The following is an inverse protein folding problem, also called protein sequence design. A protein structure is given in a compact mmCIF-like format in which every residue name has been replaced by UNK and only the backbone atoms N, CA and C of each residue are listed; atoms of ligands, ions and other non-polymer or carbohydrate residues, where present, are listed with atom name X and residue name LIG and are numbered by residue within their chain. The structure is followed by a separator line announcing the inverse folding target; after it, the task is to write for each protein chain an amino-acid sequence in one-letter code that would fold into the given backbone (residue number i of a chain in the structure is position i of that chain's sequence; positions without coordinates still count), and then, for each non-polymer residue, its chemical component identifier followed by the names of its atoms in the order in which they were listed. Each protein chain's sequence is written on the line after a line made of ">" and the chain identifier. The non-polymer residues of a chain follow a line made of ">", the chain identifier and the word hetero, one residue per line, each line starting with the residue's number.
data_IF_322649993217
#
_entry.id   IF_322649993217
#
_cell.length_a   1.000
_cell.length_b   1.000
_cell.length_c   1.000
_cell.angle_alpha   90.00
_cell.angle_beta   90.00
_cell.angle_gamma   90.00
#
_symmetry.space_group_name_H-M   'P 1'
#
loop_
_entity.id
_entity.type
_entity.pdbx_description
1 polymer ?
#
# COMPACT_ATOMS: atom_id res chain seq x y z
N UNK A 1 -2.03 -26.67 -6.60
CA UNK A 1 -1.98 -26.13 -5.51
C UNK A 1 -2.02 -25.23 -5.21
N UNK A 2 -2.80 -24.41 -4.78
CA UNK A 2 -2.89 -22.87 -5.23
C UNK A 2 -2.30 -21.98 -3.32
N UNK A 3 -1.31 -21.33 -3.05
CA UNK A 3 -0.79 -21.23 -2.27
C UNK A 3 -1.55 -19.90 -1.82
N UNK A 4 -2.19 -19.61 -0.77
CA UNK A 4 -2.77 -18.10 0.00
C UNK A 4 -1.88 -17.17 0.22
N UNK A 5 -1.89 -16.23 -0.62
CA UNK A 5 -0.81 -15.14 0.02
C UNK A 5 -1.45 -13.53 0.89
N UNK A 6 -0.45 -13.32 1.14
CA UNK A 6 -0.98 -11.90 2.21
C UNK A 6 -0.71 -10.67 1.32
N UNK A 7 -1.35 -9.80 1.46
CA UNK A 7 -0.80 -8.63 0.58
C UNK A 7 -1.03 -7.21 1.44
N UNK A 8 -0.05 -6.50 1.53
CA UNK A 8 0.12 -5.07 2.85
C UNK A 8 -0.33 -4.09 1.66
N UNK A 9 -1.39 -3.68 2.11
CA UNK A 9 -1.25 -2.24 1.27
C UNK A 9 -0.87 -1.01 2.50
N UNK A 10 -0.32 0.15 1.65
CA UNK A 10 0.31 1.27 2.00
C UNK A 10 -0.35 2.49 1.32
N UNK A 11 -0.92 2.97 2.45
CA UNK A 11 -1.31 4.50 1.79
C UNK A 11 -0.67 5.12 2.52
N UNK A 12 0.51 5.28 1.66
CA UNK A 12 1.80 6.30 1.68
C UNK A 12 1.76 8.16 2.33
N UNK A 13 1.99 8.31 3.34
CA UNK A 13 2.04 9.38 3.68
C UNK A 13 3.65 10.29 4.66
N UNK A 14 3.52 11.40 4.62
CA UNK A 14 4.20 12.05 5.25
C UNK A 14 4.57 11.76 6.72
N UNK A 15 3.75 12.23 7.48
CA UNK A 15 3.55 12.02 8.95
C UNK A 15 3.51 10.16 9.71
N UNK A 16 2.42 9.76 8.43
CA UNK A 16 1.49 8.30 8.63
C UNK A 16 1.33 7.50 8.07
N UNK A 17 1.27 6.15 7.54
CA UNK A 17 1.37 5.68 6.42
C UNK A 17 0.27 4.91 7.01
N UNK A 18 -1.04 4.87 6.56
CA UNK A 18 -2.42 3.86 6.96
C UNK A 18 -1.69 2.20 6.26
N UNK A 19 -2.20 1.23 6.68
CA UNK A 19 -1.43 -0.14 6.72
C UNK A 19 -3.02 -0.37 6.32
N UNK A 20 -3.20 -2.08 5.84
CA UNK A 20 -4.30 -3.01 5.77
C UNK A 20 -3.79 -4.30 5.09
N UNK A 21 -4.08 -5.55 5.59
CA UNK A 21 -3.95 -6.67 4.69
C UNK A 21 -5.31 -7.27 4.14
N UNK A 22 -4.89 -8.27 3.15
CA UNK A 22 -5.76 -8.64 2.62
C UNK A 22 -4.86 -10.65 2.32
N UNK A 23 -5.74 -10.93 1.62
CA UNK A 23 -5.80 -12.11 1.62
C UNK A 23 -5.99 -12.92 0.58
N UNK A 24 -4.99 -13.27 -0.52
CA UNK A 24 -5.58 -13.46 -1.88
C UNK A 24 -6.21 -14.55 -2.37
N UNK A 25 -6.94 -15.30 -1.38
CA UNK A 25 -7.65 -16.57 -1.86
C UNK A 25 -9.69 -15.87 -1.33
N UNK A 26 -9.28 -15.35 -0.41
CA UNK A 26 -11.02 -14.67 0.17
C UNK A 26 -10.88 -13.32 -0.43
N UNK A 27 -9.89 -12.23 -0.78
CA UNK A 27 -9.81 -11.11 -1.30
C UNK A 27 -10.66 -9.98 0.11
N UNK A 28 -10.33 -10.80 1.03
CA UNK A 28 -10.49 -9.94 2.67
C UNK A 28 -9.61 -8.77 2.75
N UNK A 29 -10.26 -7.80 2.86
CA UNK A 29 -9.12 -6.61 3.26
C UNK A 29 -9.55 -6.07 4.54
N UNK A 30 -8.53 -5.68 5.12
CA UNK A 30 -8.97 -5.17 6.34
C UNK A 30 -8.34 -4.22 7.15
N UNK A 31 -8.26 -3.15 7.91
CA UNK A 31 -7.59 -2.14 8.61
C UNK A 31 -6.39 -3.29 9.48
N UNK A 32 -5.25 -2.63 9.09
CA UNK A 32 -4.04 -3.50 9.90
C UNK A 32 -3.34 -2.83 10.76
N UNK A 33 -3.00 -1.36 10.62
CA UNK A 33 -2.46 -0.74 11.74
C UNK A 33 -2.00 0.88 10.96
N UNK A 34 -1.25 1.26 11.70
CA UNK A 34 -0.99 3.09 11.07
C UNK A 34 0.86 3.35 11.42
N UNK A 35 1.25 3.25 10.90
CA UNK A 35 2.52 3.27 11.40
C UNK A 35 3.39 4.86 10.88
N UNK A 36 3.85 5.21 11.94
CA UNK A 36 4.47 6.22 12.09
C UNK A 36 5.69 7.07 11.51
N UNK A 37 6.06 7.93 10.22
CA UNK A 37 6.72 8.14 9.69
C UNK A 37 7.65 9.79 10.12
N UNK A 38 8.77 9.34 9.88
CA UNK A 38 9.63 10.38 10.03
C UNK A 38 9.71 11.45 8.86
N UNK A 39 9.18 11.94 8.44
CA UNK A 39 9.18 12.98 7.16
C UNK A 39 9.36 12.20 5.96
N UNK A 40 8.45 11.23 5.65
CA UNK A 40 8.51 10.66 4.70
C UNK A 40 9.34 9.03 4.65
N UNK A 41 9.72 8.83 5.51
CA UNK A 41 10.24 7.32 5.74
C UNK A 41 9.76 6.70 7.33
N UNK A 42 9.53 5.06 7.36
CA UNK A 42 9.19 5.04 8.33
C UNK A 42 10.60 4.15 8.72
N UNK A 43 10.39 3.69 10.28
CA UNK A 43 11.14 3.00 10.62
C UNK A 43 11.65 1.55 10.24
N UNK A 44 12.46 1.49 9.21
CA UNK A 44 12.48 0.81 8.11
C UNK A 44 12.82 -0.47 8.79
N UNK A 45 13.36 -1.19 9.86
CA UNK A 45 13.39 -2.18 10.64
C UNK A 45 12.31 -2.54 10.74
N UNK A 46 11.37 -1.88 11.64
CA UNK A 46 10.50 -2.57 12.21
C UNK A 46 9.30 -2.77 10.86
N UNK A 47 9.09 -1.80 10.30
CA UNK A 47 8.45 -2.40 8.48
C UNK A 47 8.97 -3.78 8.04
N UNK A 48 10.47 -4.06 7.65
CA UNK A 48 10.67 -4.84 7.13
C UNK A 48 10.41 -6.26 7.52
N UNK A 49 10.74 -5.74 9.02
CA UNK A 49 10.25 -7.16 10.22
C UNK A 49 8.53 -7.53 10.35
N UNK A 50 8.27 -6.40 10.30
CA UNK A 50 6.62 -7.01 10.11
C UNK A 50 6.51 -8.12 9.15
N UNK A 51 6.97 -7.07 7.73
CA UNK A 51 6.38 -7.97 6.51
C UNK A 51 7.09 -9.13 6.86
N UNK A 52 8.27 -9.38 7.24
CA UNK A 52 8.95 -10.75 7.58
C UNK A 52 8.00 -11.71 8.47
N UNK A 53 7.44 -10.77 9.30
CA UNK A 53 7.22 -11.38 10.55
C UNK A 53 5.30 -12.51 10.32
N UNK A 54 5.00 -11.58 9.21
CA UNK A 54 3.56 -11.76 8.81
C UNK A 54 3.40 -12.48 8.12
N UNK A 55 4.92 -12.81 6.77
CA UNK A 55 4.76 -13.81 5.98
C UNK A 55 4.09 -12.94 4.61
N UNK A 56 3.93 -11.57 4.59
CA UNK A 56 3.72 -10.89 3.64
C UNK A 56 4.49 -11.00 2.25
N UNK A 57 3.47 -11.49 1.01
CA UNK A 57 4.34 -11.71 -0.20
C UNK A 57 4.39 -10.92 -0.90
N UNK A 58 3.72 -10.28 -1.00
CA UNK A 58 3.01 -8.61 -1.93
C UNK A 58 3.01 -7.49 -0.97
N UNK A 59 3.40 -6.14 -1.57
CA UNK A 59 3.22 -4.92 -1.13
C UNK A 59 2.73 -4.13 -1.81
N UNK A 60 1.70 -3.25 -1.87
CA UNK A 60 0.72 -2.57 -2.93
C UNK A 60 0.71 -0.99 -1.83
N UNK A 61 1.74 -0.52 -3.14
CA UNK A 61 1.85 0.83 -2.39
C UNK A 61 0.93 2.14 -3.07
N UNK A 62 0.12 2.56 -2.25
CA UNK A 62 -1.06 3.83 -3.23
C UNK A 62 -0.48 5.01 -3.92
N UNK A 63 -0.28 5.34 -5.09
CA UNK A 63 -0.02 6.44 -5.43
C UNK A 63 -1.19 7.68 -5.62
N UNK A 64 -0.49 8.86 -4.49
CA UNK A 64 -1.63 9.60 -4.71
C UNK A 64 -1.71 10.74 -5.86
N UNK A 65 -2.32 10.94 -6.57
CA UNK A 65 -2.32 11.37 -7.92
C UNK A 65 -3.14 12.60 -8.26
N UNK A 66 -3.42 13.62 -8.63
CA UNK A 66 -3.97 14.82 -8.88
C UNK A 66 -5.20 14.12 -9.82
N UNK A 67 -6.06 14.75 -9.30
CA UNK A 67 -7.50 14.16 -10.09
C UNK A 67 -7.15 14.27 -11.84
N UNK A 68 -6.67 14.87 -12.61
CA UNK A 68 -6.26 14.87 -13.94
C UNK A 68 -5.17 13.78 -13.98
N UNK A 69 -4.45 13.26 -12.97
CA UNK A 69 -3.37 12.37 -13.17
C UNK A 69 -2.26 12.38 -13.44
N UNK A 70 -2.46 14.08 -12.98
CA UNK A 70 -0.56 14.56 -13.01
C UNK A 70 0.13 14.00 -11.77
N UNK A 71 1.23 15.08 -11.74
CA UNK A 71 1.85 13.85 -10.33
C UNK A 71 1.98 15.34 -9.58
N UNK A 72 1.83 15.02 -7.84
CA UNK A 72 2.61 15.84 -7.14
C UNK A 72 3.54 15.62 -6.25
N UNK A 73 4.30 16.67 -5.30
CA UNK A 73 5.28 16.54 -4.74
C UNK A 73 4.83 14.78 -3.96
N UNK A 74 3.30 14.79 -3.60
CA UNK A 74 3.43 13.79 -2.58
C UNK A 74 3.69 12.50 -3.67
N UNK A 75 3.10 12.57 -4.74
CA UNK A 75 3.29 10.96 -5.41
C UNK A 75 4.40 10.83 -5.83
N UNK A 76 5.48 11.55 -6.20
CA UNK A 76 6.99 11.43 -6.22
C UNK A 76 7.49 11.16 -5.51
N UNK A 77 7.26 10.98 -4.08
CA UNK A 77 7.98 10.74 -2.69
C UNK A 77 7.19 9.24 -2.55
N UNK A 78 5.94 9.02 -3.26
CA UNK A 78 5.33 7.44 -2.64
C UNK A 78 6.46 6.65 -3.60
N UNK A 79 6.42 7.14 -4.97
CA UNK A 79 6.84 6.87 -6.04
C UNK A 79 8.55 6.11 -5.41
N UNK A 80 9.43 6.94 -4.88
CA UNK A 80 10.74 7.02 -4.39
C UNK A 80 10.58 6.10 -3.16
N UNK A 81 9.24 6.13 -2.35
CA UNK A 81 9.76 5.46 -1.21
C UNK A 81 9.25 3.73 -1.64
N UNK A 82 8.35 3.15 -2.75
CA UNK A 82 8.55 2.16 -3.14
C UNK A 82 9.18 1.52 -3.90
N UNK A 83 10.12 2.24 -4.14
CA UNK A 83 11.82 1.62 -5.10
C UNK A 83 12.44 1.36 -4.15
N UNK A 84 12.25 2.57 -3.18
CA UNK A 84 13.78 2.03 -1.65
C UNK A 84 12.86 0.59 -1.01
N UNK A 85 11.61 0.45 -1.01
CA UNK A 85 11.07 -0.86 -0.50
C UNK A 85 11.68 -2.02 -1.00
N UNK A 86 11.47 -1.85 -2.44
CA UNK A 86 11.87 -3.25 -3.26
C UNK A 86 13.13 -3.49 -2.90
N UNK A 87 13.85 -1.84 -2.63
CA UNK A 87 15.36 -2.27 -2.87
C UNK A 87 15.66 -2.91 -1.70
N UNK A 88 15.31 -2.96 -0.55
CA UNK A 88 15.85 -3.09 0.71
C UNK A 88 15.17 -4.40 1.23
N UNK A 89 14.07 -4.79 0.58
CA UNK A 89 13.44 -6.29 0.99
C UNK A 89 13.97 -6.97 0.01
N UNK A 90 15.12 -6.38 -1.16
CA UNK A 90 15.96 -7.17 -2.23
C UNK A 90 17.38 -7.59 -1.16
N UNK A 91 17.96 -6.35 -0.79
CA UNK A 91 18.86 -6.79 0.54
C UNK A 91 18.37 -7.56 1.32
N UNK A 92 17.39 -7.88 1.92
CA UNK A 92 17.14 -8.75 3.00
C UNK A 92 16.98 -9.99 2.11
N UNK A 93 16.68 -10.40 0.89
CA UNK A 93 16.67 -11.40 0.57
C UNK A 93 15.04 -12.12 0.66
N UNK A 94 14.27 -11.09 1.26
CA UNK A 94 13.05 -11.31 1.48
C UNK A 94 11.95 -11.50 -0.18
N UNK A 95 11.82 -12.67 -0.11
CA UNK A 95 10.47 -12.91 -1.41
C UNK A 95 9.47 -12.04 -1.34
N UNK A 96 9.38 -10.72 -1.89
CA UNK A 96 8.55 -9.45 -1.70
C UNK A 96 8.22 -8.99 -2.92
N UNK A 97 7.24 -9.04 -3.74
CA UNK A 97 7.01 -8.23 -4.91
C UNK A 97 6.40 -6.48 -4.19
N UNK A 98 6.57 -5.96 -4.80
CA UNK A 98 6.20 -4.33 -4.87
C UNK A 98 5.97 -3.63 -6.17
N UNK A 99 4.23 -3.30 -5.70
CA UNK A 99 3.66 -2.77 -6.41
C UNK A 99 2.88 -1.17 -5.94
N UNK A 100 2.54 -0.38 -7.56
CA UNK A 100 2.13 0.67 -7.36
C UNK A 100 0.95 0.50 -7.99
N UNK A 101 0.03 1.60 -6.82
CA UNK A 101 -1.66 1.44 -7.31
C UNK A 101 -1.99 3.03 -6.93
N UNK A 102 -2.90 3.52 -8.46
CA UNK A 102 -3.22 4.98 -8.16
C UNK A 102 -4.20 4.64 -7.46
N UNK A 103 -4.42 5.60 -6.73
CA UNK A 103 -4.88 5.92 -5.33
C UNK A 103 -6.54 6.46 -6.16
N UNK A 104 -6.06 7.03 -6.94
CA UNK A 104 -7.96 7.52 -7.29
C UNK A 104 -8.66 6.60 -7.75
N UNK A 105 -8.12 5.28 -7.87
CA UNK A 105 -9.20 4.18 -8.01
C UNK A 105 -10.18 3.86 -7.10
N UNK A 106 -9.67 4.19 -5.80
CA UNK A 106 -10.66 4.04 -4.64
C UNK A 106 -11.12 5.05 -3.73
N UNK A 107 -11.32 6.12 -4.95
CA UNK A 107 -11.68 7.28 -4.24
C UNK A 107 -13.31 7.56 -3.45
N UNK A 108 -14.00 8.23 -3.98
CA UNK A 108 -14.99 8.93 -3.59
C UNK A 108 -16.58 7.75 -3.09
N UNK A 109 -16.72 6.89 -3.24
CA UNK A 109 -17.21 6.20 -3.26
C UNK A 109 -16.95 5.73 -1.62
N UNK A 110 -15.67 5.04 -1.39
CA UNK A 110 -14.51 5.01 -0.14
C UNK A 110 -15.86 4.92 1.05
N UNK A 111 -15.41 5.83 1.28
CA UNK A 111 -16.59 5.96 2.66
C UNK A 111 -17.78 4.77 2.77
N UNK A 112 -18.39 4.99 1.65
CA UNK A 112 -19.51 4.06 1.77
C UNK A 112 -19.50 2.36 1.45
N UNK A 113 -18.14 2.40 0.92
CA UNK A 113 -17.90 0.70 1.00
C UNK A 113 -17.07 0.43 2.63
N UNK A 114 -16.66 1.71 2.98
CA UNK A 114 -15.94 0.75 4.36
C UNK A 114 -17.22 1.09 5.11
N UNK A 115 -18.54 1.64 5.41
CA UNK A 115 -19.27 1.54 6.28
C UNK A 115 -20.22 0.71 5.94
N UNK A 116 -19.77 -0.17 4.60
CA UNK A 116 -20.88 -1.36 4.26
C UNK A 116 -19.84 -2.31 5.19
N UNK A 117 -18.97 -2.71 4.96
CA UNK A 117 -17.90 -3.27 5.28
C UNK A 117 -17.59 -3.30 7.04
N UNK A 118 -18.39 -2.44 7.73
CA UNK A 118 -17.98 -2.49 9.17
C UNK A 118 -16.83 -1.96 9.45
N UNK A 119 -15.80 -1.15 8.31
CA UNK A 119 -14.66 -0.94 8.80
C UNK A 119 -14.83 0.33 9.24
N UNK A 120 -15.87 1.35 9.44
CA UNK A 120 -16.00 2.27 9.85
C UNK A 120 -17.73 2.34 10.59
N UNK A 121 -17.85 3.16 11.51
CA UNK A 121 -19.07 2.96 12.16
C UNK A 121 -19.73 4.93 11.99
N UNK A 122 -19.33 5.26 11.56
CA UNK A 122 -19.91 6.66 10.46
C UNK A 122 -19.07 7.33 9.53
N UNK A 123 -19.58 8.40 9.06
CA UNK A 123 -18.45 8.50 7.87
C UNK A 123 -17.46 10.05 8.10
N UNK A 124 -17.66 9.99 9.63
CA UNK A 124 -17.07 10.94 9.85
C UNK A 124 -15.95 10.95 10.87
N UNK A 125 -15.93 9.40 10.68
CA UNK A 125 -14.32 8.63 11.18
C UNK A 125 -13.38 8.84 9.94
N UNK A 126 -12.12 9.33 11.22
CA UNK A 126 -10.94 8.85 10.32
C UNK A 126 -10.56 8.02 9.83
N UNK A 127 -10.09 7.52 8.25
CA UNK A 127 -9.77 6.80 7.69
C UNK A 127 -8.34 6.31 6.66
N UNK A 128 -7.43 6.82 7.65
CA UNK A 128 -5.86 6.69 7.40
C UNK A 128 -6.01 5.30 7.18
N UNK A 129 -6.46 4.38 7.68
CA UNK A 129 -6.02 2.74 7.38
C UNK A 129 -7.17 2.65 6.67
N UNK A 130 -8.26 3.26 6.99
CA UNK A 130 -9.55 2.37 6.13
C UNK A 130 -9.19 2.79 4.22
N UNK A 131 -7.88 3.75 4.22
CA UNK A 131 -8.19 4.36 3.16
C UNK A 131 -6.61 3.65 2.44
N UNK A 132 -6.07 2.49 3.21
CA UNK A 132 -4.93 1.59 2.98
C UNK A 132 -6.09 -0.01 2.64
N UNK A 133 -7.40 -0.05 3.06
CA UNK A 133 -8.21 -1.07 2.75
C UNK A 133 -8.87 -0.94 1.49
N UNK A 134 -9.41 0.62 1.06
CA UNK A 134 -10.02 0.59 -0.02
C UNK A 134 -8.98 0.56 -1.23
N UNK A 135 -7.78 0.97 -1.26
CA UNK A 135 -6.74 0.33 -2.12
C UNK A 135 -6.85 -0.87 -2.25
N UNK A 136 -6.15 -2.07 -1.16
CA UNK A 136 -6.55 -2.86 -1.25
C UNK A 136 -7.96 -3.47 -2.15
N UNK A 137 -9.13 -3.18 -2.03
CA UNK A 137 -10.11 -4.04 -2.34
C UNK A 137 -10.26 -3.33 -3.68
N UNK A 138 -9.99 -2.07 -4.30
CA UNK A 138 -9.54 -2.07 -5.07
C UNK A 138 -8.96 -2.57 -6.37
N UNK A 139 -7.65 -3.02 -5.88
CA UNK A 139 -6.59 -3.99 -6.14
C UNK A 139 -6.68 -5.62 -6.29
N UNK A 140 -8.39 -6.08 -5.82
CA UNK A 140 -8.75 -6.98 -5.97
C UNK A 140 -9.60 -7.12 -6.77
N UNK A 141 -10.28 -6.11 -7.48
CA UNK A 141 -11.17 -5.96 -8.19
C UNK A 141 -10.92 -5.02 -9.70
N UNK A 142 -9.57 -4.75 -9.41
CA UNK A 142 -8.93 -4.49 -10.82
C UNK A 142 -7.44 -4.80 -11.01
N UNK A 143 -6.81 -5.80 -10.44
CA UNK A 143 -5.57 -6.13 -10.05
C UNK A 143 -4.71 -6.09 -12.03
N UNK A 144 -5.03 -5.65 -12.77
CA UNK A 144 -4.46 -4.91 -13.78
C UNK A 144 -4.12 -3.59 -13.72
N UNK A 145 -4.12 -2.81 -13.04
CA UNK A 145 -3.92 -1.62 -12.82
C UNK A 145 -2.29 -1.35 -11.91
N UNK A 146 -2.27 -2.41 -10.93
CA UNK A 146 -1.28 -2.59 -10.28
C UNK A 146 0.43 -2.37 -11.58
N UNK A 147 1.11 -1.77 -10.72
CA UNK A 147 2.35 -1.90 -11.72
C UNK A 147 3.38 -2.22 -10.68
N UNK A 148 4.30 -2.92 -11.17
CA UNK A 148 5.52 -3.46 -10.58
C UNK A 148 6.47 -2.87 -10.75
N UNK A 149 7.67 -2.92 -9.22
CA UNK A 149 7.95 -1.63 -9.01
C UNK A 149 9.33 -2.82 -8.88
N UNK A 150 10.42 -2.57 -10.19
CA UNK A 150 11.64 -3.85 -9.58
C UNK A 150 12.67 -2.66 -8.40
N UNK A 151 13.36 -3.89 -8.08
CA UNK A 151 14.38 -3.93 -6.53
C UNK A 151 15.85 -3.60 -7.65
N UNK A 152 15.80 -3.77 -9.04
CA UNK A 152 17.00 -3.23 -9.47
C UNK A 152 17.30 -1.89 -9.77
N UNK A 153 18.37 -1.03 -9.26
CA UNK A 153 18.66 -0.26 -9.31
C UNK A 153 18.78 0.47 -10.39
N UNK A 154 18.00 1.63 -11.17
CA UNK A 154 17.65 2.16 -12.13
C UNK A 154 19.02 3.07 -12.72
N UNK A 155 19.41 2.76 -13.48
CA UNK A 155 20.57 3.82 -14.18
C UNK A 155 20.37 5.23 -14.07
N UNK A 156 19.49 5.52 -13.82
CA UNK A 156 18.73 7.08 -13.78
C UNK A 156 19.16 7.53 -12.48
N UNK A 157 19.40 6.92 -11.62
CA UNK A 157 19.39 7.67 -10.57
C UNK A 157 18.16 8.44 -10.18
N UNK A 158 17.55 8.13 -9.13
CA UNK A 158 16.92 8.63 -8.36
C UNK A 158 16.61 10.25 -7.98
#
# INVERSE_FOLDING_TARGET
>A
MTSETLTLALDYGVKKMGMALGNSITHNARPFDILAMNNGQPDWDNLLGMIEHWGIDRVLVGLPLNMDGTESMLTKRAHKFARRLAHRLGERRQAVSVFIYDERLSSKEAKMIALENGWIASSSEPIDDIAACLLLDSYYHAPNHAIYVSERKDSHKD
#
